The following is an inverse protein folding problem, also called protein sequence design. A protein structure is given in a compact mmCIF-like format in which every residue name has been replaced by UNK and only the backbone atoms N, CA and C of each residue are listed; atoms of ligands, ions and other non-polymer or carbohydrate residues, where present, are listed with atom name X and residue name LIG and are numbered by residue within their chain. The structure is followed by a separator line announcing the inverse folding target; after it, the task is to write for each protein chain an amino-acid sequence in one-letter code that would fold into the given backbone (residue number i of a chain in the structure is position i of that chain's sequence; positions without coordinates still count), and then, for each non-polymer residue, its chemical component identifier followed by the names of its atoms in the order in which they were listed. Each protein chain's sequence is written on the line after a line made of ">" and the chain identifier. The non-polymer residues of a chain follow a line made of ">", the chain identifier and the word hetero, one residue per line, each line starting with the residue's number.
data_IF_983333544633
#
_entry.id   IF_983333544633
#
_cell.length_a   1.000
_cell.length_b   1.000
_cell.length_c   1.000
_cell.angle_alpha   90.00
_cell.angle_beta   90.00
_cell.angle_gamma   90.00
#
_symmetry.space_group_name_H-M   'P 1'
#
loop_
_entity.id
_entity.type
_entity.pdbx_description
1 polymer ?
#
# COMPACT_ATOMS: atom_id res chain seq x y z
N UNK A 1 1.82 7.50 -6.69
CA UNK A 1 3.47 6.86 -6.73
C UNK A 1 3.70 5.84 -8.53
N UNK A 2 2.63 5.21 -8.56
CA UNK A 2 2.61 4.51 -10.24
C UNK A 2 3.06 5.27 -11.09
N UNK A 3 1.99 6.72 -11.43
CA UNK A 3 2.27 7.47 -12.25
C UNK A 3 2.89 8.37 -12.48
N UNK A 4 4.34 8.26 -11.42
CA UNK A 4 5.69 8.48 -11.00
C UNK A 4 6.64 7.46 -12.10
N UNK A 5 6.73 6.55 -11.91
CA UNK A 5 6.89 5.31 -12.82
C UNK A 5 6.83 6.05 -14.69
N UNK A 6 5.71 6.44 -14.62
CA UNK A 6 4.96 6.43 -16.29
C UNK A 6 6.21 7.95 -16.62
N UNK A 7 6.63 8.89 -15.74
CA UNK A 7 6.70 10.09 -15.62
C UNK A 7 8.01 10.02 -16.60
N UNK A 8 8.88 9.44 -15.36
CA UNK A 8 10.47 8.75 -15.27
C UNK A 8 10.90 8.03 -16.44
N UNK A 9 10.24 7.36 -17.14
CA UNK A 9 10.48 6.44 -17.91
C UNK A 9 10.30 7.53 -19.20
N UNK A 10 8.72 8.38 -19.65
CA UNK A 10 8.84 9.35 -20.54
C UNK A 10 9.91 10.28 -20.72
N UNK A 11 10.66 10.73 -19.21
CA UNK A 11 11.31 12.10 -19.09
C UNK A 11 12.71 11.80 -19.84
N UNK A 12 13.10 10.36 -19.52
CA UNK A 12 14.10 8.86 -20.37
C UNK A 12 14.19 9.23 -21.29
N UNK A 13 13.23 8.46 -22.07
CA UNK A 13 13.01 8.13 -23.42
C UNK A 13 12.97 9.75 -24.35
N UNK A 14 12.54 10.70 -24.02
CA UNK A 14 12.62 11.76 -24.05
C UNK A 14 13.97 12.72 -24.24
N UNK A 15 14.78 12.21 -23.14
CA UNK A 15 16.26 12.54 -23.10
C UNK A 15 15.74 14.27 -22.27
N UNK A 16 14.68 14.35 -21.51
CA UNK A 16 14.63 15.60 -20.79
C UNK A 16 14.94 15.70 -19.83
N UNK A 17 15.86 16.84 -19.18
CA UNK A 17 16.72 17.10 -18.18
C UNK A 17 15.70 16.99 -16.77
N UNK A 18 15.54 15.93 -15.72
CA UNK A 18 15.14 16.37 -14.52
C UNK A 18 15.77 16.42 -13.08
N UNK A 19 17.06 16.63 -13.65
CA UNK A 19 18.36 17.02 -12.69
C UNK A 19 17.99 18.12 -11.34
N UNK A 20 17.31 18.84 -11.60
CA UNK A 20 16.57 20.09 -10.72
C UNK A 20 15.06 19.19 -9.36
N UNK A 21 14.86 17.58 -9.98
CA UNK A 21 14.18 17.42 -8.84
C UNK A 21 14.76 16.74 -8.02
N UNK A 22 14.67 17.22 -6.89
CA UNK A 22 15.58 17.27 -5.40
C UNK A 22 14.77 15.62 -4.41
N UNK A 23 13.55 16.02 -4.52
CA UNK A 23 12.50 14.78 -3.41
C UNK A 23 11.05 14.66 -4.37
N UNK A 24 11.25 13.70 -4.07
CA UNK A 24 9.64 13.09 -4.64
C UNK A 24 8.93 12.15 -3.15
N UNK A 25 7.51 13.24 -2.93
CA UNK A 25 6.92 13.31 -2.02
C UNK A 25 5.58 11.79 -2.25
N UNK A 26 5.93 11.03 -2.47
CA UNK A 26 5.21 9.59 -2.57
C UNK A 26 3.70 9.79 -1.49
N UNK A 27 2.85 9.61 -2.03
CA UNK A 27 1.42 8.93 -1.39
C UNK A 27 0.16 8.78 -1.71
N UNK A 28 -0.49 8.04 -1.30
CA UNK A 28 -1.98 6.77 -1.80
C UNK A 28 -1.15 4.89 -2.63
N UNK A 29 -0.12 5.16 -2.29
CA UNK A 29 0.58 3.54 -2.36
C UNK A 29 1.44 3.33 -1.51
N UNK A 30 1.56 2.43 -1.15
CA UNK A 30 2.62 2.28 -0.19
C UNK A 30 4.18 1.65 -1.08
N UNK A 31 5.09 2.46 -0.76
CA UNK A 31 6.14 2.62 -1.02
C UNK A 31 7.26 1.80 -0.01
N UNK A 32 6.94 1.56 1.12
CA UNK A 32 7.65 0.37 1.93
C UNK A 32 7.06 -0.87 2.28
N UNK A 33 7.47 -1.78 2.88
CA UNK A 33 7.24 -2.65 3.75
C UNK A 33 7.23 -3.04 4.52
N UNK A 34 6.37 -4.15 5.54
CA UNK A 34 6.37 -3.69 6.82
C UNK A 34 7.62 -3.71 7.87
N UNK A 35 8.90 -4.81 6.49
CA UNK A 35 10.14 -4.36 7.36
C UNK A 35 11.00 -3.11 7.04
N UNK A 36 9.76 -2.11 6.38
CA UNK A 36 10.38 -0.27 5.87
C UNK A 36 11.58 -0.68 4.28
N UNK A 37 11.49 -1.74 3.94
CA UNK A 37 11.96 -2.40 2.39
C UNK A 37 11.21 -1.37 1.93
N UNK A 38 12.25 -0.81 0.47
CA UNK A 38 11.22 -0.54 -0.71
C UNK A 38 10.04 -1.49 -0.90
N UNK A 39 9.03 -1.32 -1.41
CA UNK A 39 7.89 -2.52 -2.57
C UNK A 39 8.88 -2.21 -3.54
N UNK A 40 8.00 -3.27 -4.75
CA UNK A 40 8.62 -3.43 -5.99
C UNK A 40 8.46 -1.84 -6.71
N UNK A 41 7.62 -1.44 -6.25
CA UNK A 41 6.94 -0.25 -6.97
C UNK A 41 8.05 1.11 -6.25
N UNK A 42 8.53 1.00 -5.24
CA UNK A 42 9.59 1.82 -4.74
C UNK A 42 10.80 1.60 -5.33
N UNK A 43 11.11 0.30 -5.43
CA UNK A 43 12.55 -0.14 -6.00
C UNK A 43 12.50 0.84 -7.45
N UNK A 44 11.47 0.04 -8.14
CA UNK A 44 11.36 1.13 -9.61
C UNK A 44 11.19 2.84 -9.36
N UNK A 45 10.84 3.09 -8.72
CA UNK A 45 11.08 4.71 -8.67
C UNK A 45 12.22 5.09 -8.26
N UNK A 46 13.04 4.43 -7.18
CA UNK A 46 14.21 4.52 -6.55
C UNK A 46 15.41 4.23 -7.90
N UNK A 47 15.51 3.15 -8.75
CA UNK A 47 15.80 3.39 -10.24
C UNK A 47 15.95 4.53 -10.96
N UNK A 48 14.71 5.10 -11.11
CA UNK A 48 14.69 6.56 -11.28
C UNK A 48 15.01 7.43 -11.34
N UNK A 49 14.98 7.59 -9.94
CA UNK A 49 15.41 8.66 -8.84
C UNK A 49 15.99 8.13 -7.67
N UNK A 50 17.19 8.07 -7.76
CA UNK A 50 18.15 7.26 -6.46
C UNK A 50 17.83 8.43 -5.53
N UNK A 51 17.58 7.69 -4.00
CA UNK A 51 17.78 8.41 -2.84
C UNK A 51 16.98 9.85 -2.76
N UNK A 52 15.69 9.85 -3.60
CA UNK A 52 14.70 11.26 -3.69
C UNK A 52 13.33 11.01 -3.26
N UNK A 53 12.88 9.44 -3.09
CA UNK A 53 11.94 9.30 -2.53
C UNK A 53 11.52 9.05 -1.34
N UNK A 54 10.58 9.96 -0.89
CA UNK A 54 10.00 9.92 0.65
C UNK A 54 8.31 9.90 1.12
N UNK A 55 7.94 8.69 1.48
CA UNK A 55 6.76 8.21 1.72
C UNK A 55 6.22 9.10 2.94
N UNK A 56 4.66 9.02 1.92
CA UNK A 56 3.87 9.86 3.44
C UNK A 56 2.39 9.56 3.23
N UNK A 57 2.05 9.92 4.70
CA UNK A 57 0.07 8.92 4.72
C UNK A 57 -0.30 10.46 5.68
N UNK A 58 -1.20 10.63 4.80
CA UNK A 58 -2.13 11.55 4.71
C UNK A 58 -3.81 11.05 4.17
N UNK A 59 -4.92 12.18 4.59
CA UNK A 59 -5.98 12.04 4.62
C UNK A 59 -6.69 13.43 5.03
N UNK A 60 -8.02 13.67 4.28
CA UNK A 60 -8.54 14.94 4.48
C UNK A 60 -8.76 15.23 5.68
N UNK A 61 -9.19 13.96 6.36
CA UNK A 61 -10.12 14.26 7.81
C UNK A 61 -8.51 14.14 9.30
N UNK A 62 -7.47 13.69 8.78
CA UNK A 62 -6.40 14.25 9.82
C UNK A 62 -5.83 15.30 9.63
N UNK A 63 -5.89 16.08 8.46
CA UNK A 63 -5.59 17.60 8.44
C UNK A 63 -3.92 17.69 8.06
N UNK A 64 -3.52 16.91 8.42
CA UNK A 64 -1.75 16.68 8.08
C UNK A 64 -1.16 15.50 7.86
N UNK A 65 0.13 15.71 7.22
CA UNK A 65 0.96 14.65 7.05
C UNK A 65 1.79 13.85 7.91
N UNK A 66 2.08 12.55 7.87
CA UNK A 66 3.49 11.93 7.99
C UNK A 66 4.55 11.67 7.18
N UNK A 67 4.99 12.27 6.87
CA UNK A 67 6.04 12.31 6.24
C UNK A 67 7.43 11.52 6.52
N UNK A 68 8.28 10.52 5.76
CA UNK A 68 9.49 10.32 6.00
C UNK A 68 10.67 11.52 5.83
N UNK A 69 11.59 10.95 6.97
CA UNK A 69 12.56 12.16 6.72
C UNK A 69 13.51 11.42 5.95
N UNK A 70 15.08 12.30 6.05
CA UNK A 70 15.82 11.79 5.40
C UNK A 70 16.16 10.18 5.53
N UNK A 71 16.22 9.59 6.87
CA UNK A 71 16.26 8.26 6.77
C UNK A 71 15.29 7.65 6.56
N UNK A 72 14.31 7.71 6.03
CA UNK A 72 13.31 6.75 5.01
C UNK A 72 12.67 5.29 5.66
N UNK A 73 12.41 6.04 7.14
CA UNK A 73 12.51 4.31 7.84
C UNK A 73 10.71 4.99 8.75
N UNK A 74 9.77 5.40 7.90
CA UNK A 74 8.50 5.57 8.53
C UNK A 74 8.55 7.47 9.07
N UNK A 75 6.91 7.16 8.71
CA UNK A 75 6.60 8.77 8.42
C UNK A 75 6.62 9.62 10.28
N UNK A 76 7.08 10.50 10.00
CA UNK A 76 7.20 11.35 11.30
C UNK A 76 5.58 12.14 11.66
N UNK A 77 4.85 12.18 12.75
CA UNK A 77 3.55 12.85 12.74
C UNK A 77 4.03 13.86 13.53
N UNK A 78 3.78 14.99 13.27
CA UNK A 78 3.81 16.74 13.54
C UNK A 78 3.14 16.38 15.07
N UNK A 79 4.09 16.45 16.27
CA UNK A 79 3.33 16.36 17.35
C UNK A 79 2.86 17.41 18.12
N UNK A 80 2.54 18.58 17.28
CA UNK A 80 1.56 19.72 17.59
C UNK A 80 0.67 19.65 17.04
N UNK A 81 0.39 18.85 15.88
CA UNK A 81 -0.75 18.89 15.32
C UNK A 81 -2.02 17.70 15.33
N UNK A 82 -1.20 16.36 15.50
CA UNK A 82 -1.94 15.39 15.84
C UNK A 82 -1.27 14.52 16.91
N UNK A 83 -2.37 13.66 17.38
CA UNK A 83 -2.14 12.91 18.18
C UNK A 83 -2.23 11.08 17.39
N UNK A 84 -1.44 10.54 17.30
CA UNK A 84 -1.73 9.07 16.85
C UNK A 84 -1.46 8.08 18.09
N UNK A 85 -2.32 7.06 17.46
CA UNK A 85 -2.74 5.38 18.18
C UNK A 85 -2.67 4.66 17.35
N UNK A 86 -2.03 3.28 17.71
CA UNK A 86 -2.68 2.23 17.13
C UNK A 86 -3.59 1.29 18.32
N UNK A 87 -4.64 1.39 17.57
CA UNK A 87 -5.45 0.51 18.14
C UNK A 87 -5.71 -1.01 17.92
N UNK A 88 -6.39 -2.23 18.63
CA UNK A 88 -6.75 -3.15 18.82
C UNK A 88 -8.37 -3.07 18.27
N UNK A 89 -8.96 -4.18 18.45
CA UNK A 89 -10.49 -4.20 17.67
C UNK A 89 -11.39 -3.84 19.12
N UNK A 90 -10.93 -3.74 20.09
CA UNK A 90 -11.57 -3.20 21.25
C UNK A 90 -10.73 -1.78 21.58
N UNK A 91 -10.30 -1.00 20.92
CA UNK A 91 -9.88 -0.09 21.10
C UNK A 91 -9.11 0.45 21.82
N UNK A 92 -8.10 -0.25 22.51
CA UNK A 92 -6.98 -0.01 23.42
C UNK A 92 -5.86 0.19 22.53
N UNK A 93 -4.51 0.77 23.23
CA UNK A 93 -3.65 1.33 22.27
C UNK A 93 -2.77 -0.42 22.39
N UNK A 94 -2.26 -0.15 21.59
CA UNK A 94 -1.08 -1.19 20.86
C UNK A 94 0.31 -0.73 21.42
N UNK A 95 1.22 -1.77 21.58
CA UNK A 95 2.66 -1.21 21.97
C UNK A 95 3.35 -1.02 20.16
N UNK A 96 4.20 -0.48 20.57
CA UNK A 96 4.70 -0.13 18.61
C UNK A 96 5.48 -1.51 18.29
N UNK A 97 5.74 -1.23 17.05
CA UNK A 97 5.78 -2.80 16.68
C UNK A 97 4.35 -3.48 16.20
N UNK A 98 3.51 -3.50 17.14
CA UNK A 98 2.23 -4.55 16.89
C UNK A 98 1.62 -3.40 15.71
N UNK A 99 0.93 -4.17 14.56
CA UNK A 99 -0.22 -3.30 13.68
C UNK A 99 -1.63 -3.45 14.69
N UNK A 100 -2.07 -2.50 14.16
CA UNK A 100 -3.47 -2.32 14.46
C UNK A 100 -4.30 -1.13 13.57
N UNK A 101 -5.39 -0.58 14.28
CA UNK A 101 -5.79 -0.05 13.39
C UNK A 101 -5.56 1.78 13.71
N UNK A 102 -4.96 2.56 12.15
CA UNK A 102 -4.47 3.89 12.79
C UNK A 102 -5.79 4.98 13.38
N UNK A 103 -5.47 5.27 14.27
CA UNK A 103 -6.25 5.95 15.19
C UNK A 103 -5.73 7.56 15.52
N UNK A 104 -6.14 8.52 14.97
CA UNK A 104 -5.86 9.91 14.87
C UNK A 104 -6.75 11.06 15.54
N UNK A 105 -5.66 11.77 16.65
CA UNK A 105 -6.88 12.98 17.04
C UNK A 105 -5.94 14.70 15.94
N UNK A 106 -6.83 15.33 15.22
CA UNK A 106 -6.18 15.88 14.88
C UNK A 106 -6.08 17.36 16.16
N UNK A 107 -5.27 18.34 15.88
CA UNK A 107 -5.19 18.87 17.17
C UNK A 107 -5.42 20.32 16.16
N UNK A 108 -6.05 21.56 17.48
CA UNK A 108 -6.55 22.47 16.77
C UNK A 108 -7.55 22.92 15.47
N UNK A 109 -8.53 21.78 15.52
CA UNK A 109 -9.15 21.67 14.14
C UNK A 109 -10.33 21.85 15.14
N UNK A 110 -10.91 23.23 15.34
CA UNK A 110 -12.16 23.63 15.48
C UNK A 110 -13.37 23.23 14.52
N UNK A 111 -13.46 23.27 13.63
CA UNK A 111 -14.77 23.19 12.37
C UNK A 111 -15.41 21.87 12.68
N UNK A 112 -14.31 20.42 12.59
CA UNK A 112 -14.80 19.09 12.75
C UNK A 112 -13.78 18.59 13.48
N UNK A 113 -13.88 18.76 15.10
CA UNK A 113 -13.15 18.15 15.86
C UNK A 113 -13.09 16.72 15.84
N UNK A 114 -12.29 16.27 15.62
CA UNK A 114 -12.28 14.52 15.39
C UNK A 114 -11.17 13.96 16.44
N UNK A 115 -11.89 13.80 17.70
CA UNK A 115 -11.39 12.64 18.54
C UNK A 115 -11.15 11.45 18.43
N UNK A 116 -10.08 11.01 18.27
CA UNK A 116 -10.03 9.06 18.09
C UNK A 116 -9.84 8.65 16.99
N UNK A 117 -10.15 9.87 15.59
CA UNK A 117 -10.93 9.11 14.54
C UNK A 117 -10.38 8.17 14.13
N UNK A 118 -10.59 6.76 13.61
CA UNK A 118 -10.45 5.47 13.33
C UNK A 118 -10.59 5.91 11.82
N UNK A 119 -9.03 5.60 10.98
CA UNK A 119 -9.02 5.94 9.94
C UNK A 119 -9.56 4.73 8.87
N UNK A 120 -9.72 3.39 9.79
CA UNK A 120 -10.09 1.83 8.91
C UNK A 120 -8.62 1.65 7.98
N UNK A 121 -7.27 2.43 8.30
CA UNK A 121 -5.84 2.28 7.68
C UNK A 121 -4.97 1.31 8.75
N UNK A 122 -4.52 0.12 8.65
CA UNK A 122 -3.89 -0.56 9.25
C UNK A 122 -1.96 0.05 9.17
N UNK A 123 -1.43 -0.30 10.81
CA UNK A 123 0.04 0.24 10.23
C UNK A 123 0.45 -0.18 11.63
N UNK A 124 1.52 0.55 12.19
CA UNK A 124 1.98 0.34 13.22
C UNK A 124 2.97 1.46 13.54
N UNK A 125 3.37 1.64 14.84
CA UNK A 125 4.26 2.69 15.30
C UNK A 125 5.70 2.28 15.36
N UNK A 126 6.59 2.53 14.75
CA UNK A 126 8.19 1.87 14.73
C UNK A 126 8.84 2.17 16.05
N UNK A 127 9.35 1.53 16.40
CA UNK A 127 9.55 1.43 18.10
C UNK A 127 11.08 1.83 17.99
N UNK A 128 12.01 1.89 17.08
CA UNK A 128 13.40 2.31 17.04
C UNK A 128 13.67 3.49 17.19
N UNK A 129 14.18 4.64 17.57
CA UNK A 129 14.78 5.87 17.42
C UNK A 129 15.15 6.28 15.86
N UNK A 130 14.69 7.38 15.51
CA UNK A 130 14.91 7.59 14.28
C UNK A 130 16.34 8.14 13.94
N UNK A 131 17.22 7.91 13.29
CA UNK A 131 18.62 8.35 13.15
C UNK A 131 18.80 10.10 12.91
N UNK A 132 17.49 10.58 12.28
CA UNK A 132 17.35 12.33 12.28
C UNK A 132 17.04 12.97 13.37
N UNK A 133 17.90 12.27 14.38
CA UNK A 133 17.54 13.18 16.07
C UNK A 133 15.66 13.26 16.73
N UNK A 134 14.84 13.01 16.04
CA UNK A 134 13.34 13.33 16.32
C UNK A 134 12.79 12.57 17.34
N UNK A 135 12.65 12.64 18.28
CA UNK A 135 12.29 11.59 19.41
C UNK A 135 10.64 11.36 19.23
N UNK A 136 9.83 11.61 18.36
CA UNK A 136 8.71 11.46 18.00
C UNK A 136 8.40 10.14 17.14
N UNK A 137 7.30 9.28 17.95
CA UNK A 137 7.60 7.95 17.36
C UNK A 137 7.45 7.69 15.80
N UNK A 138 7.12 6.80 14.98
CA UNK A 138 7.26 7.31 13.62
C UNK A 138 5.92 6.43 13.26
N UNK A 139 5.03 6.41 12.21
CA UNK A 139 4.03 5.63 11.57
C UNK A 139 4.51 5.22 10.70
N UNK A 140 5.04 3.35 10.77
CA UNK A 140 5.07 2.61 9.88
C UNK A 140 4.36 2.73 8.18
N UNK A 141 4.62 1.89 7.28
CA UNK A 141 3.33 2.21 6.22
C UNK A 141 2.18 1.74 6.62
N UNK A 142 1.37 1.87 5.72
CA UNK A 142 -0.33 0.94 5.21
C UNK A 142 0.17 -0.23 5.16
N UNK A 143 -0.32 -0.91 6.24
CA UNK A 143 -0.16 -2.59 5.77
C UNK A 143 -1.51 -2.75 4.67
N UNK A 144 -2.54 -2.36 5.11
CA UNK A 144 -3.87 -2.60 3.83
C UNK A 144 -4.75 -1.68 4.58
N UNK A 145 -6.27 -1.77 4.37
CA UNK A 145 -7.39 -1.36 4.71
C UNK A 145 -8.15 -2.20 5.88
N UNK A 146 -8.36 -2.54 7.00
CA UNK A 146 -9.18 -3.07 7.74
C UNK A 146 -10.77 -3.91 7.11
N UNK A 147 -10.81 -3.27 6.13
CA UNK A 147 -12.32 -3.48 5.18
C UNK A 147 -12.52 -4.59 4.30
N UNK A 148 -10.85 -4.31 4.16
CA UNK A 148 -10.22 -5.39 3.25
C UNK A 148 -9.24 -6.06 3.27
N UNK A 149 -9.32 -6.67 4.80
CA UNK A 149 -8.49 -7.83 5.31
C UNK A 149 -9.21 -9.30 5.22
N UNK A 150 -8.35 -10.07 4.38
CA UNK A 150 -8.71 -11.64 3.71
C UNK A 150 -8.64 -12.49 5.06
N UNK A 151 -9.27 -12.83 5.31
CA UNK A 151 -9.30 -14.37 6.10
C UNK A 151 -9.22 -15.48 5.20
N UNK A 152 -8.47 -16.29 4.97
CA UNK A 152 -7.86 -17.11 3.95
C UNK A 152 -7.47 -18.66 4.75
N UNK A 153 -8.24 -19.40 4.30
CA UNK A 153 -7.77 -20.79 5.55
C UNK A 153 -6.83 -20.39 6.75
N UNK A 154 -7.91 -19.54 7.74
CA UNK A 154 -7.08 -19.56 8.89
C UNK A 154 -5.68 -18.36 8.84
N UNK A 155 -5.20 -17.94 7.65
CA UNK A 155 -4.49 -16.78 7.69
C UNK A 155 -5.20 -15.54 7.16
N UNK A 156 -4.28 -14.71 8.18
CA UNK A 156 -4.74 -13.04 7.63
C UNK A 156 -4.02 -12.22 6.73
N UNK A 157 -4.44 -11.54 5.84
CA UNK A 157 -3.76 -11.02 5.37
C UNK A 157 -4.72 -9.80 4.44
N UNK A 158 -3.47 -9.00 3.65
CA UNK A 158 -4.22 -7.66 3.12
C UNK A 158 -4.04 -7.52 1.42
N UNK A 159 -5.03 -7.65 0.67
CA UNK A 159 -4.96 -7.33 -0.64
C UNK A 159 -3.00 -6.96 -1.26
N UNK A 160 -2.85 -6.18 -0.38
CA UNK A 160 -1.16 -5.79 -0.95
C UNK A 160 -0.33 -6.57 -0.96
N UNK A 161 -0.37 -7.52 -0.34
CA UNK A 161 0.75 -8.72 0.10
C UNK A 161 0.40 -9.22 -1.71
N UNK A 162 -0.79 -9.58 -2.17
CA UNK A 162 -0.74 -9.88 -3.44
C UNK A 162 -0.03 -9.35 -4.69
N UNK A 163 -0.71 -7.85 -4.33
CA UNK A 163 -0.38 -6.87 -5.02
C UNK A 163 1.62 -6.52 -5.19
N UNK A 164 1.95 -6.37 -4.14
CA UNK A 164 3.63 -6.68 -4.43
C UNK A 164 4.05 -7.59 -4.96
N UNK A 165 3.49 -8.54 -5.03
CA UNK A 165 3.94 -10.39 -5.19
C UNK A 165 4.07 -9.93 -6.74
N UNK A 166 2.77 -9.43 -7.21
CA UNK A 166 2.27 -9.64 -9.02
C UNK A 166 3.36 -8.10 -9.24
N UNK A 167 2.81 -7.25 -8.73
CA UNK A 167 4.28 -6.06 -9.03
C UNK A 167 5.53 -5.95 -9.54
N UNK A 168 6.02 -7.20 -8.74
CA UNK A 168 7.57 -7.72 -8.54
C UNK A 168 7.76 -8.39 -10.16
N UNK A 169 6.71 -9.31 -10.84
CA UNK A 169 6.40 -9.81 -11.69
C UNK A 169 6.41 -8.91 -13.32
N UNK A 170 7.97 -9.05 -13.80
CA UNK A 170 8.07 -8.22 -14.86
C UNK A 170 7.21 -8.67 -16.29
N UNK A 171 6.61 -10.09 -16.08
CA UNK A 171 5.73 -10.53 -16.90
C UNK A 171 4.33 -9.97 -16.89
N UNK A 172 3.65 -9.80 -15.78
CA UNK A 172 2.74 -9.50 -15.60
C UNK A 172 2.36 -8.12 -16.15
N UNK A 173 1.27 -7.60 -17.29
CA UNK A 173 0.76 -6.63 -17.61
C UNK A 173 -0.02 -5.67 -16.99
N UNK A 174 -0.93 -6.33 -16.25
CA UNK A 174 -2.29 -5.83 -15.44
C UNK A 174 -2.94 -6.93 -14.92
N UNK A 175 -3.51 -6.57 -13.18
CA UNK A 175 -3.79 -7.67 -12.58
C UNK A 175 -5.20 -7.12 -11.80
N UNK A 176 -6.30 -8.13 -11.41
CA UNK A 176 -6.60 -7.25 -10.37
C UNK A 176 -7.58 -8.74 -9.57
N UNK A 177 -7.80 -8.31 -8.69
CA UNK A 177 -8.72 -9.71 -6.93
C UNK A 177 -9.89 -9.13 -6.88
N UNK A 178 -10.68 -10.33 -7.30
CA UNK A 178 -11.84 -10.21 -7.10
C UNK A 178 -12.24 -11.29 -5.69
N UNK A 179 -12.57 -10.89 -4.49
CA UNK A 179 -13.37 -11.80 -3.10
C UNK A 179 -14.56 -11.90 -2.72
N UNK A 180 -15.32 -13.41 -2.59
CA UNK A 180 -16.16 -13.63 -2.46
C UNK A 180 -16.07 -14.52 -0.74
N UNK A 181 -17.00 -15.20 -1.06
CA UNK A 181 -17.47 -15.78 0.40
C UNK A 181 -18.56 -15.54 1.56
N UNK A 182 -19.56 -16.30 1.89
CA UNK A 182 -20.32 -17.02 2.42
C UNK A 182 -19.68 -17.24 4.78
N UNK A 183 -18.41 -17.56 4.33
CA UNK A 183 -18.46 -17.91 5.58
C UNK A 183 -16.91 -17.92 6.30
N UNK A 184 -16.50 -18.55 6.78
CA UNK A 184 -15.52 -18.38 8.02
C UNK A 184 -13.80 -18.00 7.39
N UNK A 185 -14.09 -18.14 6.12
CA UNK A 185 -12.69 -18.18 4.99
C UNK A 185 -13.45 -17.63 3.57
N UNK A 186 -12.27 -16.26 3.22
CA UNK A 186 -12.10 -15.68 2.16
C UNK A 186 -12.13 -16.55 0.75
N UNK A 187 -13.05 -16.37 -0.27
CA UNK A 187 -12.56 -17.32 -1.58
C UNK A 187 -11.69 -15.51 -2.45
N UNK A 188 -10.77 -16.01 -3.06
CA UNK A 188 -9.82 -15.38 -3.76
C UNK A 188 -9.81 -15.49 -4.34
N UNK A 189 -9.99 -15.19 -6.00
CA UNK A 189 -9.27 -15.14 -7.42
C UNK A 189 -8.65 -14.28 -7.79
N UNK A 190 -7.54 -14.31 -8.48
CA UNK A 190 -6.74 -13.21 -9.16
C UNK A 190 -6.49 -13.62 -10.82
N UNK A 191 -6.96 -12.27 -11.58
CA UNK A 191 -7.11 -12.33 -12.82
C UNK A 191 -5.77 -11.37 -13.06
N UNK A 192 -4.69 -12.62 -13.80
CA UNK A 192 -3.97 -11.94 -14.94
C UNK A 192 -3.77 -11.48 -16.09
N UNK A 193 -3.55 -10.33 -16.57
CA UNK A 193 -3.44 -9.84 -18.16
C UNK A 193 -1.44 -9.96 -18.40
N UNK A 194 -1.07 -11.30 -19.26
CA UNK A 194 0.53 -11.16 -19.26
C UNK A 194 1.28 -10.80 -20.66
N UNK A 195 2.03 -9.90 -20.84
CA UNK A 195 2.67 -9.12 -21.64
C UNK A 195 2.93 -10.33 -22.69
N UNK A 196 3.21 -11.36 -22.57
CA UNK A 196 3.60 -12.41 -23.72
C UNK A 196 2.23 -14.09 -23.48
N UNK A 197 1.59 -14.23 -24.64
CA UNK A 197 1.00 -15.46 -24.80
C UNK A 197 1.31 -16.87 -24.24
N UNK A 198 2.57 -16.80 -24.09
CA UNK A 198 3.71 -18.11 -23.49
C UNK A 198 3.89 -18.47 -21.96
N UNK A 199 3.45 -17.57 -21.44
CA UNK A 199 4.01 -17.83 -20.34
C UNK A 199 3.09 -18.28 -19.32
N UNK A 200 3.04 -19.40 -18.44
CA UNK A 200 2.35 -20.18 -17.94
C UNK A 200 1.62 -19.65 -16.81
N UNK A 201 0.37 -20.26 -16.61
CA UNK A 201 -0.07 -19.49 -15.59
C UNK A 201 0.22 -19.87 -14.33
N UNK A 202 0.94 -21.60 -14.22
CA UNK A 202 1.08 -22.23 -13.20
C UNK A 202 2.94 -21.69 -12.51
N UNK A 203 3.67 -20.47 -13.47
CA UNK A 203 4.68 -20.30 -12.62
C UNK A 203 4.42 -18.65 -11.98
N UNK A 204 3.38 -18.01 -12.84
CA UNK A 204 2.52 -16.64 -11.85
C UNK A 204 2.38 -17.35 -10.66
N UNK A 205 1.03 -18.22 -10.28
CA UNK A 205 0.97 -18.62 -9.30
C UNK A 205 1.91 -19.51 -8.32
N UNK A 206 3.05 -19.59 -8.82
CA UNK A 206 3.85 -20.66 -8.19
C UNK A 206 4.86 -19.64 -7.10
N UNK A 207 5.30 -18.47 -8.07
CA UNK A 207 5.45 -17.26 -7.83
C UNK A 207 4.75 -16.77 -6.49
N UNK A 208 3.75 -16.27 -6.61
CA UNK A 208 2.73 -16.13 -5.78
C UNK A 208 2.70 -16.44 -4.17
N UNK A 209 2.17 -18.00 -4.51
CA UNK A 209 2.92 -18.84 -3.33
C UNK A 209 3.45 -18.56 -2.66
N UNK A 210 4.91 -18.82 -3.82
CA UNK A 210 6.07 -18.53 -2.71
C UNK A 210 6.22 -16.97 -1.83
N UNK A 211 5.58 -16.07 -2.05
CA UNK A 211 5.92 -14.58 -1.07
C UNK A 211 4.77 -14.98 -0.39
N UNK A 212 3.48 -15.27 -0.86
CA UNK A 212 2.43 -15.43 0.04
C UNK A 212 1.96 -16.12 1.17
N UNK A 213 2.35 -17.60 0.78
CA UNK A 213 2.51 -18.54 1.26
C UNK A 213 1.15 -19.01 1.21
N UNK A 214 0.18 -18.81 0.26
CA UNK A 214 -1.60 -18.61 0.09
C UNK A 214 -1.50 -19.33 -1.05
N UNK A 215 -2.54 -20.71 -1.75
CA UNK A 215 -2.95 -21.06 -2.91
C UNK A 215 -3.79 -19.89 -3.02
N UNK A 216 -3.93 -19.54 -4.27
CA UNK A 216 -5.27 -18.59 -4.63
C UNK A 216 -5.39 -19.54 -6.27
N UNK A 217 -6.52 -19.22 -6.86
CA UNK A 217 -6.78 -19.66 -8.06
C UNK A 217 -6.34 -18.50 -8.94
N UNK A 218 -5.38 -18.60 -9.65
CA UNK A 218 -5.00 -17.63 -11.33
C UNK A 218 -5.79 -17.71 -12.51
N UNK A 219 -6.16 -16.83 -13.31
CA UNK A 219 -6.96 -16.29 -14.46
C UNK A 219 -6.57 -15.78 -15.04
N UNK A 220 -6.14 -16.39 -16.78
CA UNK A 220 -5.78 -15.36 -17.30
C UNK A 220 -6.96 -14.79 -17.75
N UNK A 221 -6.22 -13.69 -18.20
CA UNK A 221 -7.44 -12.40 -19.36
C UNK A 221 -6.61 -12.05 -19.89
N UNK A 222 -7.23 -11.17 -21.17
CA UNK A 222 -6.80 -10.36 -22.04
C UNK A 222 -6.63 -8.85 -21.22
N UNK A 223 -5.65 -8.31 -21.54
CA UNK A 223 -4.55 -7.12 -21.10
C UNK A 223 -5.94 -5.78 -21.26
N UNK A 224 -6.83 -5.73 -22.04
CA UNK A 224 -8.08 -4.28 -22.67
C UNK A 224 -8.80 -5.09 -21.67
N UNK A 225 -9.50 -6.21 -21.29
CA UNK A 225 -10.61 -6.43 -20.38
C UNK A 225 -9.90 -6.21 -18.57
N UNK A 226 -8.45 -6.19 -18.72
CA UNK A 226 -8.14 -5.77 -17.62
C UNK A 226 -7.83 -4.32 -16.98
N UNK A 227 -7.74 -3.54 -18.41
CA UNK A 227 -7.64 -2.30 -18.24
C UNK A 227 -8.95 -1.90 -18.02
N UNK A 228 -10.30 -2.28 -18.48
CA UNK A 228 -11.40 -1.59 -18.61
C UNK A 228 -11.84 -2.17 -16.98
N UNK A 229 -11.60 -3.16 -16.43
CA UNK A 229 -12.14 -3.79 -15.32
C UNK A 229 -11.57 -2.87 -13.98
N UNK A 230 -10.05 -2.48 -14.36
CA UNK A 230 -8.97 -1.61 -13.12
C UNK A 230 -9.14 -0.26 -13.09
N UNK A 231 -9.28 0.15 -14.28
CA UNK A 231 -9.57 2.04 -14.81
C UNK A 231 -10.99 2.37 -14.82
N UNK A 232 -11.79 1.65 -15.25
CA UNK A 232 -13.24 1.35 -15.87
C UNK A 232 -13.89 2.45 -14.55
N UNK A 233 -13.73 2.15 -13.43
CA UNK A 233 -14.76 2.87 -12.30
C UNK A 233 -14.08 4.47 -11.61
N UNK A 234 -12.99 4.24 -11.65
CA UNK A 234 -12.05 5.75 -11.10
C UNK A 234 -10.66 5.91 -12.34
N UNK A 235 -10.70 7.34 -12.19
CA UNK A 235 -9.10 7.70 -12.39
C UNK A 235 -7.98 7.51 -11.90
N UNK A 236 -7.80 6.26 -10.47
CA UNK A 236 -7.31 5.78 -9.69
C UNK A 236 -7.49 4.36 -10.22
N UNK A 237 -5.97 2.97 -10.28
CA UNK A 237 -6.15 1.75 -10.70
C UNK A 237 -7.43 0.84 -9.35
N UNK A 238 -8.49 0.39 -9.44
CA UNK A 238 -9.14 -0.19 -8.59
C UNK A 238 -8.77 -1.38 -9.08
N UNK A 239 -8.01 -2.66 -8.51
CA UNK A 239 -7.32 -3.80 -8.39
C UNK A 239 -8.14 -4.95 -7.31
N UNK A 240 -9.16 -4.37 -6.62
CA UNK A 240 -9.58 -5.32 -5.69
C UNK A 240 -11.01 -5.02 -5.77
N UNK A 241 -11.88 -5.85 -6.02
CA UNK A 241 -13.04 -5.81 -6.50
C UNK A 241 -13.88 -7.14 -5.16
N UNK A 242 -14.44 -6.55 -3.77
CA UNK A 242 -15.18 -6.95 -2.73
C UNK A 242 -16.61 -7.29 -3.28
N UNK A 243 -16.90 -9.08 -3.36
CA UNK A 243 -18.31 -9.28 -3.42
C UNK A 243 -18.72 -10.27 -2.30
N UNK A 244 -17.86 -10.03 -1.42
CA UNK A 244 -18.33 -10.35 -0.24
C UNK A 244 -19.60 -10.09 0.44
N UNK A 245 -20.60 -10.58 1.21
CA UNK A 245 -22.26 -9.99 1.37
C UNK A 245 -21.88 -9.44 3.11
N UNK A 246 -21.35 -8.42 3.02
CA UNK A 246 -21.69 -7.70 4.32
C UNK A 246 -23.59 -7.73 4.87
N UNK A 247 -23.51 -8.63 5.65
CA UNK A 247 -24.61 -8.81 6.36
C UNK A 247 -25.10 -7.34 7.30
#
# INVERSE_FOLDING_TARGET
>A
PSFLVRLGNYLRENRIDDSSIRTLVCIGEPMRNRRLELTPLGERLNELWPDRIHSTYASSEIVTSFTECSARSGGHPPADLAIVEILDEAGKPLPPGVPGEVTVTPLQVAGMPLVRFRTGDVSFLVPEPCPCGRHTLRLGPVLGRKAQMLKIRGTTLFPNSFFAALDGMPEVAEYYLEVSGRGLSDEVEIFVALKEPGIALEEVAARLYGRTRIHVPVRRVRLEDAHARVFGVSRKPVRFFDRRITE
#
